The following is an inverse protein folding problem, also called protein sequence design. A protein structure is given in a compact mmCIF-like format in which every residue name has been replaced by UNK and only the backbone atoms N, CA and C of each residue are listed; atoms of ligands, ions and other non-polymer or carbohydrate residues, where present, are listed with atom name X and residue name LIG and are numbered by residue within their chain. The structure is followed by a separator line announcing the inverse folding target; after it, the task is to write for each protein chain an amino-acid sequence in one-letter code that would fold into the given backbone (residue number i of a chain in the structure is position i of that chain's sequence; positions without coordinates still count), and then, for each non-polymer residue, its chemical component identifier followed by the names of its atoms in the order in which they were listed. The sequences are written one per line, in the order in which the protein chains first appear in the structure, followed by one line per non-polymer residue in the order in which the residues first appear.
data_IF_735453002299
#
_entry.id   IF_735453002299
#
_cell.length_a   1.000
_cell.length_b   1.000
_cell.length_c   1.000
_cell.angle_alpha   90.00
_cell.angle_beta   90.00
_cell.angle_gamma   90.00
#
_symmetry.space_group_name_H-M   'P 1'
#
loop_
_entity.id
_entity.type
_entity.pdbx_description
1 polymer ?
#
# COMPACT_ATOMS: atom_id res chain seq x y z
N UNK A 1 7.08 11.92 -10.81
CA UNK A 1 7.34 11.58 -9.62
C UNK A 1 7.53 12.91 -8.12
N UNK A 2 8.73 13.74 -8.86
CA UNK A 2 9.11 15.03 -7.76
C UNK A 2 7.87 15.88 -7.68
N UNK A 3 7.05 15.90 -8.11
CA UNK A 3 5.80 17.26 -7.78
C UNK A 3 4.49 16.46 -7.50
N UNK A 4 4.47 15.06 -7.33
CA UNK A 4 3.63 13.84 -6.43
C UNK A 4 3.31 14.39 -5.09
N UNK A 5 2.17 14.35 -4.45
CA UNK A 5 2.08 14.67 -3.30
C UNK A 5 2.29 13.64 -2.17
N UNK A 6 2.33 11.76 -3.08
CA UNK A 6 2.05 10.81 -2.68
C UNK A 6 3.02 10.14 -3.32
N UNK A 7 4.04 9.35 -3.10
CA UNK A 7 4.67 8.06 -3.75
C UNK A 7 4.06 6.89 -2.20
N UNK A 8 4.28 5.70 -3.48
CA UNK A 8 4.41 4.05 -2.25
C UNK A 8 5.31 3.26 -3.91
N UNK A 9 5.82 1.99 -3.10
CA UNK A 9 6.15 0.81 -3.67
C UNK A 9 4.87 -0.22 -3.76
N UNK A 10 4.89 -1.08 -4.51
CA UNK A 10 3.87 -2.11 -4.24
C UNK A 10 4.85 -3.34 -4.89
N UNK A 11 4.20 -4.46 -4.41
CA UNK A 11 5.16 -5.81 -4.65
C UNK A 11 4.97 -6.75 -3.18
N UNK A 12 4.52 -8.58 -3.68
CA UNK A 12 4.34 -9.60 -3.00
C UNK A 12 5.04 -8.72 -1.35
N UNK A 13 6.25 -8.50 -1.58
CA UNK A 13 6.40 -8.67 -0.05
C UNK A 13 7.11 -7.01 0.63
N UNK A 14 6.89 -5.74 -0.66
CA UNK A 14 6.94 -4.73 0.26
C UNK A 14 5.36 -4.58 0.37
N UNK A 15 4.59 -5.09 -0.29
CA UNK A 15 3.42 -4.43 0.05
C UNK A 15 2.69 -3.79 -0.37
N UNK A 16 2.36 -2.00 0.18
CA UNK A 16 1.92 -1.12 -0.16
C UNK A 16 3.05 -0.25 0.97
N UNK A 17 4.08 0.06 0.06
CA UNK A 17 4.75 1.02 1.27
C UNK A 17 5.33 2.22 0.70
N UNK A 18 5.00 3.42 1.67
CA UNK A 18 5.44 4.77 1.10
C UNK A 18 6.14 4.88 0.96
N UNK A 19 6.97 5.86 0.20
CA UNK A 19 8.16 6.24 -0.43
C UNK A 19 8.45 8.14 0.00
N UNK A 20 9.22 8.07 1.16
CA UNK A 20 9.45 9.56 1.46
C UNK A 20 10.33 10.49 0.80
N UNK A 21 10.91 9.61 0.41
CA UNK A 21 11.93 11.01 -0.52
C UNK A 21 12.43 9.90 -1.94
N UNK A 22 13.00 10.85 -2.98
CA UNK A 22 13.56 10.33 -3.99
C UNK A 22 14.24 11.22 -4.79
N UNK A 23 15.70 10.88 -5.04
CA UNK A 23 17.26 11.30 -5.32
C UNK A 23 17.36 12.74 -4.55
N UNK A 24 17.25 12.55 -3.22
CA UNK A 24 17.63 13.47 -2.13
C UNK A 24 16.78 14.91 -2.23
N UNK A 25 14.93 14.68 -2.81
CA UNK A 25 13.76 15.09 -2.90
C UNK A 25 13.31 14.84 -2.23
N UNK A 26 12.22 15.27 -1.36
CA UNK A 26 10.90 14.97 -0.02
C UNK A 26 9.96 14.53 -1.01
N UNK A 27 9.40 13.90 -1.38
CA UNK A 27 7.93 13.94 -1.61
C UNK A 27 6.81 14.00 -0.59
N UNK A 28 5.98 15.26 -1.51
CA UNK A 28 4.91 15.91 -0.51
C UNK A 28 5.52 16.21 0.94
N UNK A 29 4.92 15.95 2.32
CA UNK A 29 5.36 16.16 3.55
C UNK A 29 6.47 15.39 3.94
N UNK A 30 6.68 14.10 2.91
CA UNK A 30 8.04 13.49 3.60
C UNK A 30 7.10 12.34 4.80
N UNK A 31 6.38 11.96 4.78
CA UNK A 31 5.30 11.03 5.33
C UNK A 31 4.71 9.83 4.71
N UNK A 32 3.97 9.18 5.16
CA UNK A 32 3.21 8.73 4.81
C UNK A 32 1.24 9.33 4.66
N UNK A 33 1.29 9.75 3.35
CA UNK A 33 0.12 10.70 3.60
C UNK A 33 -1.43 9.68 3.33
N UNK A 34 -2.22 10.64 2.95
CA UNK A 34 -4.09 9.79 3.20
C UNK A 34 -4.55 8.65 2.36
N UNK A 35 -4.15 8.83 1.50
CA UNK A 35 -4.32 8.30 0.21
C UNK A 35 -3.51 6.93 0.38
N UNK A 36 -2.05 6.75 0.65
CA UNK A 36 -1.18 5.49 0.90
C UNK A 36 -1.33 4.84 2.00
N UNK A 37 -1.80 5.61 3.28
CA UNK A 37 -2.61 5.15 4.07
C UNK A 37 -4.15 4.33 3.82
N UNK A 38 -5.38 4.72 2.99
CA UNK A 38 -6.19 4.39 2.57
C UNK A 38 -6.07 2.94 1.63
N UNK A 39 -4.89 2.86 0.84
CA UNK A 39 -4.75 1.86 0.34
C UNK A 39 -4.13 0.72 0.74
N UNK A 40 -3.17 1.48 1.90
CA UNK A 40 -2.25 0.07 2.40
C UNK A 40 -3.42 -0.54 3.73
N UNK A 41 -4.10 0.29 4.02
CA UNK A 41 -5.57 -0.80 4.84
C UNK A 41 -6.05 -1.20 4.75
N UNK A 42 -6.52 -0.53 3.33
CA UNK A 42 -7.46 -2.20 2.53
C UNK A 42 -6.57 -2.89 1.88
N UNK A 43 -5.54 -2.55 1.63
CA UNK A 43 -5.04 -4.47 0.95
C UNK A 43 -4.85 -5.54 1.76
N UNK A 44 -4.46 -4.38 3.24
CA UNK A 44 -4.42 -5.25 4.77
C UNK A 44 -5.12 -5.76 4.95
N UNK A 45 -6.50 -5.57 5.07
CA UNK A 45 -7.89 -5.84 5.01
C UNK A 45 -8.00 -7.36 4.18
N UNK A 46 -7.95 -6.82 2.96
CA UNK A 46 -8.22 -7.42 2.22
C UNK A 46 -7.08 -8.91 2.20
N UNK A 47 -5.97 -8.88 2.04
CA UNK A 47 -4.87 -10.33 2.31
C UNK A 47 -5.38 -10.94 3.37
N UNK A 48 -5.90 -10.44 4.30
CA UNK A 48 -5.90 -11.47 5.44
C UNK A 48 -7.40 -11.34 5.22
N UNK A 49 -8.74 -11.43 4.63
CA UNK A 49 -9.99 -12.13 4.30
C UNK A 49 -10.97 -11.05 5.32
N UNK A 50 -10.51 -10.21 5.69
CA UNK A 50 -11.34 -9.11 6.79
C UNK A 50 -12.26 -8.43 5.68
N UNK A 51 -12.11 -8.41 4.54
CA UNK A 51 -13.26 -8.03 3.59
C UNK A 51 -13.52 -9.01 2.63
N UNK A 52 -15.23 -8.91 2.42
CA UNK A 52 -15.77 -9.81 1.55
C UNK A 52 -15.11 -9.65 -0.30
N UNK A 53 -15.02 -8.57 -0.47
CA UNK A 53 -14.57 -8.11 -1.74
C UNK A 53 -13.35 -9.08 -2.18
N UNK A 54 -13.81 -9.41 -3.45
CA UNK A 54 -12.61 -10.29 -4.16
C UNK A 54 -12.14 -11.43 -3.71
N UNK A 55 -13.19 -12.45 -3.14
CA UNK A 55 -13.14 -13.38 -2.44
C UNK A 55 -12.23 -15.00 -3.42
N UNK A 56 -11.78 -14.52 -4.41
CA UNK A 56 -11.55 -15.48 -5.93
C UNK A 56 -10.36 -14.60 -5.37
N UNK A 57 -9.39 -13.77 -5.23
CA UNK A 57 -7.78 -13.93 -5.16
C UNK A 57 -7.83 -14.17 -3.67
N UNK A 58 -8.35 -15.17 -2.85
CA UNK A 58 -7.94 -16.17 -1.72
C UNK A 58 -7.76 -17.36 -1.94
N UNK A 59 -6.65 -18.51 -1.64
CA UNK A 59 -6.60 -19.83 -1.79
C UNK A 59 -6.46 -20.51 -0.46
N UNK A 60 -7.82 -20.90 0.14
CA UNK A 60 -8.19 -21.41 1.33
C UNK A 60 -7.20 -22.68 1.33
N UNK A 61 -6.38 -22.88 2.01
CA UNK A 61 -5.50 -23.75 2.67
C UNK A 61 -5.96 -24.13 3.88
N UNK A 62 -7.15 -25.79 4.22
CA UNK A 62 -7.56 -26.51 5.56
C UNK A 62 -6.22 -27.56 5.51
N UNK A 63 -5.42 -26.92 6.99
CA UNK A 63 -5.08 -28.22 7.49
C UNK A 63 -6.00 -29.79 7.90
#
# INVERSE_FOLDING_TARGET
VYIADEAFFTGTAAEVLPIRELDARVIGNGKRGPVTETLQSLYFDQVRGRREAHPEWHTPVTM
#
